data_IF_593778899060
#
_entry.id   IF_593778899060
#
_cell.length_a   1.000
_cell.length_b   1.000
_cell.length_c   1.000
_cell.angle_alpha   90.00
_cell.angle_beta   90.00
_cell.angle_gamma   90.00
#
_symmetry.space_group_name_H-M   'P 1'
#
loop_
_entity.id
_entity.type
_entity.pdbx_description
1 polymer ?
#
# COMPACT_ATOMS: atom_id res chain seq x y z
N UNK A 1 -26.83 -2.90 -13.70
CA UNK A 1 -26.99 -1.73 -13.32
C UNK A 1 -26.90 -0.67 -14.81
N UNK A 2 -27.28 0.29 -15.32
CA UNK A 2 -27.45 1.22 -16.43
C UNK A 2 -26.20 1.78 -17.15
N UNK A 3 -25.88 1.77 -17.89
CA UNK A 3 -24.63 2.09 -18.97
C UNK A 3 -24.36 4.06 -18.43
N UNK A 4 -23.26 4.11 -18.07
CA UNK A 4 -22.89 5.84 -17.59
C UNK A 4 -21.93 6.49 -18.51
N UNK A 5 -22.69 7.91 -18.97
CA UNK A 5 -21.41 8.66 -19.39
C UNK A 5 -20.51 9.87 -18.78
N UNK A 6 -19.53 9.48 -18.48
CA UNK A 6 -18.57 10.77 -17.57
C UNK A 6 -18.51 11.90 -18.80
N UNK A 7 -18.99 12.90 -19.27
CA UNK A 7 -18.76 13.47 -20.46
C UNK A 7 -17.96 15.12 -19.60
N UNK A 8 -16.93 15.30 -20.81
CA UNK A 8 -15.91 16.36 -20.74
C UNK A 8 -15.26 16.92 -19.67
N UNK A 9 -14.48 16.07 -18.47
CA UNK A 9 -13.56 15.72 -17.88
C UNK A 9 -12.50 15.86 -18.38
N UNK A 10 -11.28 16.78 -17.67
CA UNK A 10 -9.98 16.96 -18.01
C UNK A 10 -8.81 16.06 -17.34
N UNK A 11 -8.62 14.72 -18.71
CA UNK A 11 -8.16 13.63 -18.29
C UNK A 11 -6.52 14.06 -17.48
N UNK A 12 -6.49 12.89 -16.32
CA UNK A 12 -5.31 13.22 -15.71
C UNK A 12 -4.82 11.85 -15.23
N UNK A 13 -3.61 11.58 -16.15
CA UNK A 13 -3.12 9.81 -16.10
C UNK A 13 -3.83 8.99 -16.66
N UNK A 14 -4.68 9.44 -17.37
CA UNK A 14 -5.79 8.36 -18.45
C UNK A 14 -4.43 7.66 -19.48
N UNK A 15 -3.77 6.34 -19.17
CA UNK A 15 -2.74 6.25 -20.09
C UNK A 15 -3.22 6.56 -21.59
N UNK A 16 -2.26 6.70 -22.77
CA UNK A 16 -2.90 7.30 -24.10
C UNK A 16 -3.40 8.53 -24.03
N UNK A 17 -4.21 9.14 -23.28
CA UNK A 17 -4.48 10.55 -23.43
C UNK A 17 -3.69 11.86 -23.11
N UNK A 18 -3.62 12.47 -23.57
CA UNK A 18 -2.60 13.54 -22.77
C UNK A 18 -2.98 14.33 -21.53
N UNK A 19 -2.41 14.79 -20.89
CA UNK A 19 -3.28 15.10 -19.30
C UNK A 19 -3.62 16.83 -19.88
N UNK A 20 -4.77 16.92 -19.16
CA UNK A 20 -5.62 18.38 -19.38
C UNK A 20 -6.39 18.42 -20.69
N UNK A 21 -6.78 16.93 -21.22
CA UNK A 21 -7.30 16.65 -22.62
C UNK A 21 -8.73 16.75 -21.58
N UNK A 22 -9.45 17.50 -22.81
CA UNK A 22 -11.14 16.93 -22.19
C UNK A 22 -11.52 15.37 -22.94
N UNK A 23 -11.57 14.55 -22.78
CA UNK A 23 -12.31 13.19 -22.87
C UNK A 23 -13.76 13.09 -22.21
N UNK A 24 -14.56 12.31 -22.75
CA UNK A 24 -15.61 11.53 -22.52
C UNK A 24 -15.24 10.30 -22.20
N UNK A 25 -16.26 9.64 -20.83
CA UNK A 25 -15.59 7.97 -20.88
C UNK A 25 -16.97 7.57 -20.85
N UNK A 26 -17.26 5.97 -21.39
CA UNK A 26 -18.33 5.59 -21.54
C UNK A 26 -18.05 4.54 -20.39
N UNK A 27 -19.29 4.04 -19.71
CA UNK A 27 -19.09 3.24 -18.59
C UNK A 27 -20.16 1.81 -19.25
N UNK A 28 -19.92 0.90 -19.58
CA UNK A 28 -21.51 -0.27 -20.20
C UNK A 28 -22.46 -0.71 -18.82
N UNK A 29 -23.59 -1.27 -18.77
CA UNK A 29 -24.44 -1.61 -17.55
C UNK A 29 -23.09 -2.61 -16.90
N UNK A 30 -22.48 -3.54 -17.78
CA UNK A 30 -21.47 -4.29 -16.95
C UNK A 30 -20.51 -3.60 -16.19
N UNK A 31 -20.13 -2.31 -15.90
CA UNK A 31 -18.87 -1.75 -15.41
C UNK A 31 -17.75 -1.66 -16.11
N UNK A 32 -18.10 -1.92 -17.78
CA UNK A 32 -16.45 -2.15 -18.04
C UNK A 32 -16.46 -0.53 -19.34
N UNK A 33 -15.35 -0.11 -19.50
CA UNK A 33 -15.15 1.21 -20.37
C UNK A 33 -15.74 0.68 -21.58
N UNK A 34 -16.33 1.22 -22.38
CA UNK A 34 -17.19 1.06 -23.58
C UNK A 34 -16.63 2.13 -24.58
N UNK A 35 -16.13 3.40 -24.02
CA UNK A 35 -15.65 4.18 -25.28
C UNK A 35 -14.52 5.62 -23.95
N UNK A 36 -13.65 5.50 -24.65
CA UNK A 36 -12.53 6.26 -24.37
C UNK A 36 -12.23 7.72 -25.35
N UNK A 37 -12.63 8.84 -25.16
CA UNK A 37 -12.18 9.65 -26.26
C UNK A 37 -13.63 10.79 -26.21
N UNK A 38 -14.14 11.36 -27.66
CA UNK A 38 -14.94 12.24 -27.54
C UNK A 38 -16.08 11.03 -28.22
N UNK A 39 -17.38 11.46 -27.13
CA UNK A 39 -18.75 10.72 -27.48
C UNK A 39 -19.27 11.77 -28.95
N UNK A 40 -19.44 10.77 -30.05
CA UNK A 40 -20.03 10.97 -31.30
C UNK A 40 -21.44 11.59 -31.38
N UNK A 41 -22.72 11.16 -29.93
CA UNK A 41 -24.08 11.04 -29.92
C UNK A 41 -24.54 9.84 -29.63
N UNK A 42 -23.86 8.85 -29.87
CA UNK A 42 -23.89 7.21 -30.03
C UNK A 42 -22.75 6.74 -29.37
N UNK A 43 -23.35 4.99 -28.71
CA UNK A 43 -24.36 5.08 -28.55
C UNK A 43 -24.95 5.86 -27.72
N UNK A 44 -26.32 5.57 -26.75
CA UNK A 44 -26.95 6.79 -25.74
C UNK A 44 -27.05 6.02 -24.57
N UNK A 45 -26.51 6.79 -23.54
CA UNK A 45 -26.00 6.13 -22.26
C UNK A 45 -27.29 6.71 -21.04
N UNK A 46 -28.01 5.16 -20.27
CA UNK A 46 -28.98 5.67 -19.17
C UNK A 46 -28.84 6.70 -18.44
N UNK A 47 -27.11 7.37 -18.34
CA UNK A 47 -27.06 8.20 -17.47
C UNK A 47 -26.21 9.21 -18.30
N UNK A 48 -26.14 10.46 -18.08
CA UNK A 48 -24.75 11.10 -18.57
C UNK A 48 -24.80 12.37 -17.21
N UNK A 49 -23.47 12.19 -16.84
CA UNK A 49 -22.55 13.05 -15.77
C UNK A 49 -22.03 13.76 -16.23
N UNK A 50 -21.83 15.35 -16.35
CA UNK A 50 -21.39 16.53 -16.58
C UNK A 50 -20.01 16.91 -15.88
N UNK A 51 -19.04 16.34 -16.58
CA UNK A 51 -17.41 16.94 -15.71
C UNK A 51 -16.82 17.77 -16.43
N UNK A 52 -17.25 18.80 -17.04
CA UNK A 52 -16.62 20.29 -17.98
C UNK A 52 -16.19 20.65 -16.52
N UNK A 53 -14.75 20.86 -16.24
CA UNK A 53 -14.08 21.64 -15.52
C UNK A 53 -13.82 20.92 -14.43
N UNK A 54 -14.04 19.37 -14.39
CA UNK A 54 -13.59 18.71 -12.92
C UNK A 54 -11.92 17.93 -13.90
N UNK A 55 -11.45 17.37 -13.05
CA UNK A 55 -10.77 16.63 -13.53
C UNK A 55 -11.07 14.75 -13.32
N UNK A 56 -10.26 14.00 -14.33
CA UNK A 56 -10.83 12.65 -14.54
C UNK A 56 -9.33 12.33 -14.41
N UNK A 57 -9.18 10.95 -13.70
CA UNK A 57 -8.09 10.10 -13.38
C UNK A 57 -8.90 8.53 -13.21
N UNK A 58 -7.68 7.44 -13.78
CA UNK A 58 -8.00 6.36 -12.92
C UNK A 58 -8.62 6.28 -11.82
N UNK A 59 -9.56 5.68 -11.24
CA UNK A 59 -9.52 5.81 -9.46
C UNK A 59 -8.33 5.36 -8.75
N UNK A 60 -8.09 6.03 -7.36
CA UNK A 60 -6.74 5.81 -6.70
C UNK A 60 -6.94 4.31 -5.89
N UNK A 61 -5.65 4.32 -6.02
CA UNK A 61 -5.16 3.00 -5.13
C UNK A 61 -4.29 3.63 -4.12
N UNK A 62 -4.64 2.98 -2.85
CA UNK A 62 -4.29 3.16 -1.89
C UNK A 62 -3.41 1.81 -1.01
N UNK A 63 -2.14 2.01 -1.37
CA UNK A 63 -1.17 0.42 -0.75
C UNK A 63 -1.27 0.73 0.72
N UNK A 64 -1.74 1.63 1.70
CA UNK A 64 -1.18 1.46 2.81
C UNK A 64 -2.09 2.02 3.80
N UNK A 65 -3.64 0.71 3.67
CA UNK A 65 -4.82 1.02 4.92
C UNK A 65 -4.76 -0.05 5.65
N UNK A 66 -5.23 0.31 6.79
CA UNK A 66 -5.85 -1.28 7.84
C UNK A 66 -6.92 -0.77 8.14
N UNK A 67 -7.55 -2.03 6.93
CA UNK A 67 -9.02 -2.02 6.91
C UNK A 67 -9.63 -3.63 7.71
N UNK A 68 -8.93 -4.48 7.99
CA UNK A 68 -9.12 -5.36 9.11
C UNK A 68 -10.14 -4.91 10.49
N UNK A 69 -11.28 -4.60 9.74
CA UNK A 69 -12.32 -3.73 11.39
C UNK A 69 -13.01 -4.90 11.94
N UNK A 70 -12.95 -4.72 13.38
CA UNK A 70 -13.28 -5.86 14.01
C UNK A 70 -12.07 -6.90 14.17
N UNK A 71 -11.11 -7.52 13.39
CA UNK A 71 -10.10 -8.06 14.07
C UNK A 71 -9.10 -7.39 14.39
N UNK A 72 -8.52 -5.99 14.23
CA UNK A 72 -7.95 -5.54 15.08
C UNK A 72 -8.49 -3.63 15.39
N UNK A 73 -7.25 -3.59 16.13
CA UNK A 73 -7.88 -2.17 17.15
C UNK A 73 -8.11 -1.09 16.55
N UNK A 74 -6.74 -1.14 15.09
CA UNK A 74 -6.53 0.15 14.40
C UNK A 74 -7.42 0.39 12.70
N UNK A 75 -8.11 -0.87 13.18
CA UNK A 75 -8.47 -0.98 11.23
C UNK A 75 -10.02 0.07 11.38
N UNK A 76 -10.12 0.89 10.39
CA UNK A 76 -10.75 1.35 10.11
C UNK A 76 -12.36 0.44 9.21
N UNK A 77 -13.27 0.84 8.82
CA UNK A 77 -14.21 -0.27 7.71
C UNK A 77 -13.52 -0.19 6.54
N UNK A 78 -13.93 -0.86 5.93
CA UNK A 78 -14.13 -0.59 4.05
C UNK A 78 -14.25 0.72 3.68
N UNK A 79 -15.71 0.85 4.19
CA UNK A 79 -16.53 2.11 3.83
C UNK A 79 -15.83 3.35 3.47
N UNK A 80 -15.10 3.53 4.90
CA UNK A 80 -14.54 4.70 5.18
C UNK A 80 -12.81 5.02 4.62
N UNK A 81 -12.34 3.57 3.70
CA UNK A 81 -11.07 4.25 3.11
C UNK A 81 -11.25 3.38 1.61
N UNK A 82 -11.74 3.37 1.23
CA UNK A 82 -12.89 3.02 -0.37
C UNK A 82 -13.22 4.06 -1.13
N UNK A 83 -14.16 4.23 -2.12
CA UNK A 83 -14.50 4.80 -3.16
C UNK A 83 -15.19 6.09 -2.60
N UNK A 84 -15.92 6.34 -1.12
CA UNK A 84 -16.26 7.96 -0.69
C UNK A 84 -15.14 8.11 -0.73
N UNK A 85 -14.01 8.29 -0.85
CA UNK A 85 -12.88 9.04 -0.73
C UNK A 85 -11.99 9.16 -2.46
N UNK A 86 -12.31 8.80 -3.28
CA UNK A 86 -11.87 8.39 -4.93
C UNK A 86 -10.65 7.36 -4.25
N UNK A 87 -11.17 6.61 -3.60
CA UNK A 87 -9.95 5.15 -4.00
C UNK A 87 -10.76 3.89 -4.85
N UNK A 88 -10.18 3.15 -5.04
CA UNK A 88 -11.02 2.70 -6.23
C UNK A 88 -10.45 0.99 -5.93
N UNK A 89 -8.93 1.05 -5.52
CA UNK A 89 -8.60 -0.18 -4.91
C UNK A 89 -7.49 -0.04 -3.29
N UNK A 90 -7.24 -0.71 -2.35
CA UNK A 90 -7.02 -0.52 -1.23
C UNK A 90 -6.21 -2.13 -1.18
N UNK A 91 -5.35 -1.65 0.16
CA UNK A 91 -4.22 -2.51 0.51
C UNK A 91 -3.86 -2.66 1.95
N UNK A 92 -4.53 -3.64 2.47
CA UNK A 92 -4.55 -4.18 3.91
C UNK A 92 -3.32 -4.15 4.25
N UNK A 93 -2.40 -3.22 5.19
CA UNK A 93 -1.23 -3.08 4.79
C UNK A 93 -0.54 -4.16 6.37
N UNK A 94 -1.16 -5.78 6.09
CA UNK A 94 -0.42 -6.99 7.07
C UNK A 94 -1.37 -6.39 8.24
N UNK A 95 -2.83 -6.20 8.78
CA UNK A 95 -3.72 -5.86 9.60
C UNK A 95 -3.59 -7.71 9.82
N UNK A 96 -3.62 -8.79 9.07
CA UNK A 96 -3.91 -10.15 9.56
C UNK A 96 -1.99 -10.58 9.57
N UNK A 97 -1.90 -11.87 10.35
CA UNK A 97 -1.06 -13.02 10.28
C UNK A 97 -1.96 -14.42 9.29
N UNK A 98 -0.88 -15.22 9.46
CA UNK A 98 -1.44 -16.49 8.96
C UNK A 98 -2.50 -17.16 9.31
N UNK A 99 -2.55 -16.66 10.92
CA UNK A 99 -3.93 -17.22 11.92
C UNK A 99 -4.86 -16.81 11.63
N UNK A 100 -5.32 -15.41 11.22
CA UNK A 100 -6.42 -14.72 10.96
C UNK A 100 -6.79 -13.70 9.80
N UNK A 101 -5.79 -14.30 8.19
CA UNK A 101 -6.07 -13.91 7.22
C UNK A 101 -7.36 -14.52 6.47
N UNK A 102 -7.93 -15.75 7.23
CA UNK A 102 -9.38 -16.16 6.69
C UNK A 102 -10.37 -15.05 7.44
N UNK A 103 -9.97 -14.76 8.46
CA UNK A 103 -11.71 -14.20 9.00
C UNK A 103 -11.09 -12.47 8.10
N UNK A 104 -9.94 -11.79 7.59
CA UNK A 104 -9.96 -11.14 6.98
C UNK A 104 -10.12 -10.99 5.49
N UNK A 105 -10.14 -12.34 5.17
CA UNK A 105 -10.63 -12.65 4.00
C UNK A 105 -12.63 -12.59 3.84
N UNK A 106 -13.01 -13.14 4.68
CA UNK A 106 -14.60 -13.56 4.48
C UNK A 106 -15.07 -12.85 5.05
N UNK A 107 -14.79 -11.62 5.99
CA UNK A 107 -15.80 -10.54 7.30
C UNK A 107 -15.48 -9.44 6.07
N UNK A 108 -14.43 -8.97 5.41
CA UNK A 108 -13.82 -7.84 5.17
C UNK A 108 -13.61 -7.61 3.71
N UNK A 109 -13.04 -8.45 3.07
CA UNK A 109 -11.99 -8.58 1.69
C UNK A 109 -13.41 -9.19 0.18
N UNK A 110 -14.23 -10.17 0.74
CA UNK A 110 -15.19 -10.68 0.02
C UNK A 110 -16.19 -9.98 0.21
N UNK A 111 -16.84 -9.20 1.21
CA UNK A 111 -17.95 -8.48 1.08
C UNK A 111 -18.18 -6.74 0.68
N UNK A 112 -16.75 -6.50 0.62
CA UNK A 112 -16.11 -5.00 0.26
C UNK A 112 -17.00 -4.97 -0.72
N UNK A 113 -17.75 -3.86 -0.89
CA UNK A 113 -17.99 -2.50 -2.83
C UNK A 113 -17.11 -2.43 -3.65
N UNK A 114 -15.59 -2.96 -3.25
CA UNK A 114 -14.42 -2.53 -4.05
C UNK A 114 -13.30 -3.41 -3.83
N UNK A 115 -12.48 -3.55 -4.78
CA UNK A 115 -11.68 -4.65 -4.49
C UNK A 115 -10.52 -3.87 -3.45
N UNK A 116 -10.38 -4.93 -2.28
CA UNK A 116 -9.33 -5.08 -1.14
C UNK A 116 -8.55 -6.29 -1.57
N UNK A 117 -6.93 -5.81 -1.87
CA UNK A 117 -5.73 -6.68 -1.66
C UNK A 117 -5.20 -6.96 -0.41
N UNK A 118 -4.04 -7.48 0.14
CA UNK A 118 -3.27 -7.01 1.13
C UNK A 118 -1.89 -7.96 1.38
N UNK A 119 -1.26 -7.01 2.23
CA UNK A 119 0.01 -7.90 2.64
C UNK A 119 0.09 -8.79 3.78
N UNK A 120 0.72 -9.48 3.72
CA UNK A 120 0.35 -10.55 4.84
C UNK A 120 1.64 -10.55 6.19
N UNK A 121 0.90 -10.07 7.58
CA UNK A 121 1.84 -9.97 8.20
C UNK A 121 3.19 -11.22 8.31
N UNK A 122 3.92 -10.87 8.59
CA UNK A 122 5.12 -11.81 8.96
C UNK A 122 4.85 -12.79 10.62
N UNK A 123 3.85 -11.35 11.12
CA UNK A 123 3.46 -11.88 12.69
C UNK A 123 2.22 -12.97 12.57
N UNK A 124 2.50 -14.27 12.93
CA UNK A 124 0.71 -15.16 13.39
C UNK A 124 0.11 -14.34 13.74
N UNK A 125 -0.63 -13.28 14.58
CA UNK A 125 -1.24 -12.66 15.12
C UNK A 125 -1.78 -11.10 14.21
N UNK A 126 -1.06 -11.02 13.37
CA UNK A 126 -1.16 -9.82 12.94
C UNK A 126 -1.22 -8.27 13.61
N UNK A 127 -2.17 -7.33 13.76
CA UNK A 127 -1.92 -6.21 14.52
C UNK A 127 -3.19 -6.29 15.40
N UNK A 128 -3.68 -7.32 15.86
CA UNK A 128 -4.72 -6.88 16.85
C UNK A 128 -4.77 -6.12 17.92
N UNK A 129 -3.80 -6.35 18.60
CA UNK A 129 -3.40 -4.97 19.76
C UNK A 129 -2.18 -4.08 19.25
N UNK A 130 -1.84 -4.25 18.12
CA UNK A 130 -0.90 -3.42 17.74
C UNK A 130 -0.22 -2.57 18.39
N UNK A 131 0.65 -1.85 18.89
CA UNK A 131 1.11 -0.60 19.69
C UNK A 131 0.90 -0.71 21.28
N UNK A 132 0.01 -2.00 21.88
CA UNK A 132 0.01 -2.28 23.26
C UNK A 132 0.72 -3.36 23.67
N UNK A 133 0.15 -4.21 22.25
CA UNK A 133 1.09 -5.89 22.44
C UNK A 133 1.43 -5.52 20.88
N UNK A 134 2.84 -6.20 21.17
CA UNK A 134 4.19 -6.18 20.17
C UNK A 134 3.75 -7.18 19.28
N UNK A 135 3.44 -7.70 17.93
CA UNK A 135 2.82 -8.66 17.15
C UNK A 135 4.34 -9.53 17.32
N UNK A 136 5.71 -9.13 17.30
CA UNK A 136 6.56 -9.81 16.99
C UNK A 136 7.39 -9.72 18.46
N UNK A 137 6.66 -10.67 19.67
CA UNK A 137 6.96 -10.70 21.00
C UNK A 137 7.40 -11.77 21.20
N UNK A 138 7.94 -12.27 20.47
CA UNK A 138 9.06 -13.91 20.65
C UNK A 138 9.01 -15.25 19.73
N UNK A 139 9.23 -16.23 20.07
CA UNK A 139 9.38 -17.42 19.15
C UNK A 139 7.94 -17.70 18.43
N UNK A 140 6.75 -17.46 19.15
CA UNK A 140 5.29 -17.94 19.53
C UNK A 140 4.79 -17.53 18.12
N UNK A 141 5.04 -15.99 17.58
CA UNK A 141 4.44 -15.68 17.08
C UNK A 141 4.80 -15.71 15.18
N UNK A 142 6.22 -15.89 15.49
CA UNK A 142 6.26 -16.13 13.95
C UNK A 142 6.77 -17.59 13.59
N UNK A 143 5.67 -18.06 12.43
CA UNK A 143 5.35 -18.93 11.75
C UNK A 143 5.65 -18.84 10.38
N UNK A 144 6.95 -18.58 9.90
CA UNK A 144 7.17 -18.78 8.21
C UNK A 144 6.55 -19.87 7.35
N UNK A 145 6.59 -21.06 8.19
CA UNK A 145 5.95 -22.12 7.31
C UNK A 145 4.29 -22.16 7.01
N UNK A 146 4.19 -22.30 8.41
CA UNK A 146 2.70 -21.37 7.79
C UNK A 146 2.28 -20.45 7.06
N UNK A 147 3.19 -18.73 7.34
CA UNK A 147 2.57 -18.11 6.94
C UNK A 147 2.88 -18.66 5.10
N UNK A 148 3.90 -18.95 4.72
CA UNK A 148 4.23 -19.36 3.25
C UNK A 148 2.52 -19.96 3.12
N UNK A 149 2.20 -20.97 3.80
CA UNK A 149 1.43 -22.21 3.01
C UNK A 149 -0.03 -21.15 3.09
N UNK A 150 -0.27 -20.38 3.86
CA UNK A 150 -1.42 -19.14 3.90
C UNK A 150 -0.87 -18.17 2.33
N UNK A 151 0.24 -17.69 2.33
CA UNK A 151 0.59 -16.69 1.24
C UNK A 151 0.33 -17.55 -0.12
N UNK A 152 0.19 -18.48 -0.22
CA UNK A 152 0.56 -19.88 -1.81
C UNK A 152 -0.88 -19.63 -1.87
N UNK A 153 -2.03 -20.10 -1.07
CA UNK A 153 -3.48 -20.39 -0.66
C UNK A 153 -3.98 -19.10 -1.33
N UNK A 154 -3.93 -18.35 -1.17
CA UNK A 154 -4.10 -16.80 -1.39
C UNK A 154 -3.29 -15.82 -2.02
N UNK A 155 -2.58 -16.15 -3.14
CA UNK A 155 -2.15 -15.65 -4.36
C UNK A 155 -2.32 -14.24 -5.13
N UNK A 156 -4.43 -14.91 -5.15
CA UNK A 156 -5.20 -14.05 -5.83
C UNK A 156 -5.49 -12.99 -4.78
N UNK A 157 -4.97 -12.57 -3.74
CA UNK A 157 -5.04 -11.25 -2.70
C UNK A 157 -3.83 -10.92 -1.90
N UNK A 158 -3.19 -11.62 -1.71
CA UNK A 158 -2.11 -11.75 -1.22
C UNK A 158 -0.52 -11.12 -1.70
N UNK A 159 -0.21 -9.71 -1.91
CA UNK A 159 0.93 -9.48 -2.78
C UNK A 159 1.88 -8.86 -2.36
N UNK A 160 2.64 -9.54 -0.83
CA UNK A 160 3.40 -9.29 -0.24
C UNK A 160 3.54 -9.21 1.22
N UNK A 161 5.01 -9.84 2.19
CA UNK A 161 5.09 -10.11 3.23
C UNK A 161 5.51 -8.51 4.05
N UNK A 162 4.57 -8.30 4.73
CA UNK A 162 4.36 -7.38 6.05
C UNK A 162 5.39 -7.46 6.74
N UNK A 163 6.16 -6.84 7.43
CA UNK A 163 7.30 -6.71 8.77
C UNK A 163 7.34 -5.05 8.74
N UNK A 164 6.69 -4.66 10.66
CA UNK A 164 7.35 -3.62 11.23
C UNK A 164 8.56 -3.64 12.01
N UNK A 165 9.96 -3.29 10.98
CA UNK A 165 10.62 -2.83 11.60
C UNK A 165 11.18 -1.52 12.52
N UNK A 166 10.72 -2.02 13.69
CA UNK A 166 10.62 -0.32 14.53
C UNK A 166 10.91 -1.19 16.26
N UNK A 167 11.29 -0.72 17.21
CA UNK A 167 11.92 -1.28 18.41
C UNK A 167 10.97 -1.11 18.84
N UNK A 168 9.75 -0.43 18.96
CA UNK A 168 8.23 -1.14 19.53
C UNK A 168 7.65 -2.16 19.54
N UNK A 169 8.04 -2.87 17.79
CA UNK A 169 7.61 -3.58 17.65
C UNK A 169 8.97 -5.08 18.01
N UNK A 170 9.69 -4.71 17.56
CA UNK A 170 10.89 -6.14 16.96
C UNK A 170 11.35 -5.92 18.40
N UNK A 171 11.77 -5.06 19.19
CA UNK A 171 12.72 -4.72 20.44
C UNK A 171 14.07 -5.33 20.22
N UNK A 172 14.36 -6.55 21.48
CA UNK A 172 15.65 -7.38 21.66
C UNK A 172 15.48 -8.11 20.50
N UNK A 173 14.43 -8.12 19.35
CA UNK A 173 14.64 -9.08 18.45
C UNK A 173 15.45 -8.71 17.20
N UNK A 174 15.67 -7.52 17.21
CA UNK A 174 16.28 -6.49 16.02
C UNK A 174 15.87 -6.84 14.66
N UNK A 175 16.81 -7.22 14.17
CA UNK A 175 16.70 -7.84 12.37
C UNK A 175 16.55 -8.91 12.21
N UNK A 176 15.98 -9.93 13.32
CA UNK A 176 16.28 -11.55 13.27
C UNK A 176 14.32 -11.52 12.63
N UNK A 177 13.33 -11.21 12.79
CA UNK A 177 12.18 -11.17 12.33
C UNK A 177 11.84 -10.41 10.69
N UNK A 178 12.77 -9.38 10.60
CA UNK A 178 13.09 -8.85 9.25
C UNK A 178 13.84 -9.67 8.06
N UNK A 179 14.73 -10.19 8.41
CA UNK A 179 15.42 -11.16 7.94
C UNK A 179 14.70 -12.61 7.79
N UNK A 180 13.90 -12.93 8.57
CA UNK A 180 12.91 -14.18 8.56
C UNK A 180 12.19 -13.61 7.27
N UNK A 181 11.53 -12.31 7.29
CA UNK A 181 10.41 -11.90 6.69
C UNK A 181 10.97 -11.95 5.19
N UNK A 182 11.93 -11.49 4.91
CA UNK A 182 12.70 -11.53 3.76
C UNK A 182 13.01 -12.83 3.12
N UNK A 183 13.17 -13.89 3.99
CA UNK A 183 13.91 -14.69 3.46
C UNK A 183 12.32 -15.83 2.97
N UNK A 184 11.69 -15.76 3.69
CA UNK A 184 10.01 -15.96 3.25
C UNK A 184 9.73 -15.08 1.70
N UNK A 185 9.46 -13.98 2.27
CA UNK A 185 9.31 -13.10 0.69
C UNK A 185 10.22 -13.90 -0.55
N UNK A 186 10.86 -14.20 -0.41
CA UNK A 186 11.81 -14.77 -1.34
C UNK A 186 10.98 -16.25 -1.98
N UNK A 187 11.03 -17.00 -0.75
CA UNK A 187 10.59 -18.24 -0.85
C UNK A 187 9.11 -18.27 -1.57
N UNK A 188 8.07 -17.26 -1.44
CA UNK A 188 7.12 -17.49 -1.75
C UNK A 188 6.80 -16.58 -3.36
N UNK A 189 7.97 -15.82 -3.40
CA UNK A 189 7.87 -14.87 -4.94
C UNK A 189 6.96 -13.56 -4.55
N UNK A 190 7.06 -12.92 -3.36
CA UNK A 190 6.52 -11.77 -2.98
C UNK A 190 7.69 -10.88 -2.58
N UNK A 191 7.30 -9.27 -2.92
CA UNK A 191 7.98 -8.63 -2.27
C UNK A 191 7.53 -8.54 -0.87
N UNK A 192 9.08 -7.81 -0.31
CA UNK A 192 9.04 -7.47 1.35
C UNK A 192 8.00 -6.32 1.40
N UNK A 193 7.06 -6.06 2.32
CA UNK A 193 6.95 -4.28 2.63
C UNK A 193 7.21 -4.79 4.17
N UNK A 194 8.39 -3.39 4.56
CA UNK A 194 9.18 -3.22 5.75
C UNK A 194 8.20 -1.42 5.87
N UNK A 195 7.80 -1.57 6.94
CA UNK A 195 7.62 -0.16 8.08
C UNK A 195 8.84 -0.08 8.58
N UNK A 196 9.25 1.32 8.35
CA UNK A 196 10.56 1.65 9.44
C UNK A 196 10.26 2.26 10.67
N UNK A 197 10.80 2.13 11.82
CA UNK A 197 10.37 3.41 12.71
C UNK A 197 12.05 3.30 13.65
N UNK A 198 11.49 3.94 14.60
CA UNK A 198 12.91 3.80 15.88
C UNK A 198 13.73 2.71 15.80
N UNK A 199 15.02 2.83 15.84
CA UNK A 199 16.11 1.95 16.27
C UNK A 199 15.91 0.92 17.31
N UNK A 200 15.98 0.05 17.56
CA UNK A 200 16.61 -1.35 16.63
C UNK A 200 15.35 -1.67 15.62
N UNK A 201 15.69 -2.28 14.41
CA UNK A 201 16.79 -2.28 13.78
C UNK A 201 17.33 -1.04 13.40
N UNK A 202 19.06 -0.92 13.08
CA UNK A 202 19.45 0.63 12.26
C UNK A 202 18.62 0.53 11.22
N UNK A 203 18.72 1.99 10.38
CA UNK A 203 17.72 1.86 9.07
C UNK A 203 18.95 1.26 8.05
N UNK A 204 20.31 0.94 8.21
CA UNK A 204 21.34 0.66 7.60
C UNK A 204 21.29 -0.54 7.49
N UNK A 205 20.46 -1.50 8.17
CA UNK A 205 20.50 -3.11 8.48
C UNK A 205 19.36 -3.54 7.52
N UNK A 206 18.41 -2.50 8.10
CA UNK A 206 17.13 -2.72 6.69
C UNK A 206 17.37 -2.54 5.39
N UNK A 207 17.73 -1.59 5.53
CA UNK A 207 18.59 -1.00 3.74
C UNK A 207 19.51 -2.48 3.12
N UNK A 208 20.36 -3.04 3.66
CA UNK A 208 21.25 -3.50 3.27
C UNK A 208 20.43 -4.75 3.08
N UNK A 209 19.10 -4.80 2.99
CA UNK A 209 18.80 -6.59 2.48
C UNK A 209 17.43 -6.45 1.78
N UNK A 210 17.36 -5.39 1.19
CA UNK A 210 16.07 -4.67 0.33
C UNK A 210 16.01 -5.00 -1.19
N UNK A 211 15.76 -5.93 -1.93
CA UNK A 211 15.64 -5.73 -2.95
C UNK A 211 14.61 -5.40 -4.13
N UNK A 212 14.91 -4.83 -5.94
CA UNK A 212 14.17 -4.44 -6.25
C UNK A 212 12.74 -4.97 -6.37
N UNK A 213 11.70 -3.98 -6.29
CA UNK A 213 10.41 -4.98 -5.97
C UNK A 213 9.68 -4.47 -4.53
N UNK A 214 10.98 -4.82 -3.37
CA UNK A 214 10.67 -4.40 -2.46
C UNK A 214 10.12 -3.37 -2.08
N UNK A 215 9.03 -3.14 -0.80
CA UNK A 215 8.64 -1.76 -0.44
C UNK A 215 9.23 -0.99 0.85
N UNK A 216 10.12 0.19 0.99
CA UNK A 216 10.09 0.78 2.28
C UNK A 216 8.80 1.24 2.50
N UNK A 217 7.47 1.66 3.54
CA UNK A 217 6.68 2.80 3.55
C UNK A 217 7.67 3.35 4.86
N UNK A 218 6.77 4.50 4.67
CA UNK A 218 7.32 5.56 6.17
C UNK A 218 8.89 6.37 5.41
N UNK A 219 8.99 6.78 4.03
CA UNK A 219 10.00 6.98 3.68
C UNK A 219 10.54 8.34 3.64
N UNK A 220 9.33 8.73 3.54
CA UNK A 220 9.08 10.30 4.46
C UNK A 220 9.01 10.63 6.10
N UNK A 221 9.56 9.69 6.83
CA UNK A 221 9.48 10.01 7.98
C UNK A 221 10.55 11.48 8.72
N UNK A 222 9.73 11.97 9.72
CA UNK A 222 10.61 12.59 10.72
C UNK A 222 11.26 12.24 12.05
N UNK A 223 11.91 10.89 12.19
CA UNK A 223 11.96 10.41 13.05
C UNK A 223 13.74 10.31 13.35
N UNK A 224 14.25 10.80 14.03
CA UNK A 224 15.66 10.59 14.29
C UNK A 224 16.61 9.71 13.91
N UNK A 225 16.54 8.37 14.28
CA UNK A 225 17.06 7.57 13.41
C UNK A 225 16.85 6.91 12.63
N UNK A 226 15.63 7.56 11.29
CA UNK A 226 14.78 6.64 10.45
C UNK A 226 14.88 7.80 9.02
N UNK A 227 14.80 9.06 9.61
CA UNK A 227 15.23 9.91 8.64
C UNK A 227 15.85 9.77 7.26
N UNK A 228 15.40 10.24 6.12
CA UNK A 228 16.24 10.55 5.08
C UNK A 228 17.31 11.57 5.46
N UNK A 229 16.70 12.78 5.61
CA UNK A 229 17.53 13.26 5.78
C UNK A 229 18.65 13.86 7.22
N UNK A 230 18.89 12.56 8.09
CA UNK A 230 19.48 12.35 9.14
C UNK A 230 21.00 12.90 8.76
N UNK A 231 21.49 11.89 7.68
CA UNK A 231 22.73 13.03 6.81
C UNK A 231 22.97 12.59 5.31
N UNK A 232 23.50 13.10 4.54
CA UNK A 232 24.01 13.40 3.49
C UNK A 232 23.81 11.47 2.71
N UNK A 233 24.86 10.34 3.36
CA UNK A 233 24.97 9.16 3.09
C UNK A 233 23.32 8.70 2.92
N UNK A 234 22.31 8.78 3.69
CA UNK A 234 20.89 8.06 3.63
C UNK A 234 19.98 8.90 2.65
N UNK A 235 20.69 9.68 2.05
CA UNK A 235 19.28 10.42 1.03
C UNK A 235 20.12 9.84 -0.09
N UNK A 236 21.23 9.61 -0.40
CA UNK A 236 22.48 9.10 -1.38
C UNK A 236 21.98 7.31 -1.86
N UNK A 237 21.51 6.74 -0.35
CA UNK A 237 20.99 5.29 -0.39
C UNK A 237 20.05 5.84 -0.65
N UNK A 238 18.97 6.45 0.07
CA UNK A 238 17.89 6.00 -0.98
C UNK A 238 17.09 6.40 -2.18
N UNK A 239 18.29 7.53 -3.21
CA UNK A 239 18.30 7.98 -4.32
C UNK A 239 18.80 5.98 -5.03
N UNK A 240 19.79 5.71 -4.47
CA UNK A 240 20.30 4.51 -5.52
C UNK A 240 19.02 3.32 -5.02
N UNK A 241 18.61 3.73 -3.89
CA UNK A 241 17.24 2.10 -3.81
C UNK A 241 16.41 2.67 -4.66
N UNK A 242 15.93 3.48 -4.65
CA UNK A 242 14.47 3.93 -5.33
C UNK A 242 15.31 4.13 -6.89
N UNK A 243 16.32 4.22 -7.49
CA UNK A 243 17.18 3.75 -9.19
C UNK A 243 16.88 2.55 -9.11
N UNK A 244 17.44 1.71 -8.33
CA UNK A 244 17.51 -0.03 -8.72
C UNK A 244 16.10 -0.40 -8.10
N UNK A 245 15.19 0.16 -8.22
CA UNK A 245 13.67 -0.24 -8.03
C UNK A 245 12.87 -0.46 -6.70
N UNK A 246 13.63 -0.42 -5.40
CA UNK A 246 13.31 -0.22 -4.38
C UNK A 246 11.94 0.86 -4.22
N UNK A 247 10.97 0.39 -3.88
CA UNK A 247 9.97 1.14 -3.98
C UNK A 247 9.57 2.07 -2.88
N UNK A 248 9.11 3.47 -2.85
CA UNK A 248 9.27 4.43 -1.72
C UNK A 248 7.60 4.53 -1.43
N UNK A 249 7.25 4.55 -0.44
CA UNK A 249 6.16 4.33 -0.13
C UNK A 249 5.75 5.88 0.92
N UNK A 250 4.86 6.02 0.87
CA UNK A 250 4.42 7.59 1.91
C UNK A 250 4.46 7.24 3.07
N UNK A 251 3.00 6.02 3.16
CA UNK A 251 2.31 5.77 4.13
C UNK A 251 2.36 6.27 5.34
N UNK A 252 1.36 7.87 4.98
CA UNK A 252 1.11 8.91 5.88
C UNK A 252 1.33 8.37 7.57
N UNK A 253 0.33 7.67 7.97
CA UNK A 253 -0.01 7.65 8.95
C UNK A 253 -0.29 8.55 10.20
N UNK A 254 -0.31 8.09 11.57
CA UNK A 254 -0.55 9.24 12.32
C UNK A 254 1.21 10.31 12.64
N UNK A 255 1.97 9.16 12.53
CA UNK A 255 3.18 9.92 13.14
C UNK A 255 4.03 9.42 12.25
N UNK A 256 4.49 8.95 10.87
CA UNK A 256 5.19 8.42 9.64
C UNK A 256 5.45 10.13 8.52
N UNK A 257 5.37 10.59 8.71
CA UNK A 257 5.21 11.53 7.74
C UNK A 257 5.98 12.97 8.05
N UNK A 258 6.66 13.64 7.38
CA UNK A 258 7.52 15.30 8.09
C UNK A 258 7.15 16.05 7.07
N UNK A 259 6.74 17.03 6.93
CA UNK A 259 6.62 18.06 6.00
C UNK A 259 8.21 18.65 5.56
N UNK A 260 9.09 18.86 6.14
CA UNK A 260 10.45 19.71 5.81
C UNK A 260 10.98 18.17 5.27
N UNK A 261 11.07 17.08 5.84
CA UNK A 261 11.71 16.03 5.20
C UNK A 261 11.15 15.56 3.45
N UNK A 262 9.67 15.52 3.95
CA UNK A 262 9.44 15.39 2.14
C UNK A 262 9.67 16.50 1.34
N UNK A 263 9.63 18.11 2.24
CA UNK A 263 9.49 18.96 0.55
C UNK A 263 11.01 19.20 0.45
N UNK A 264 12.31 18.69 1.35
CA UNK A 264 13.18 18.53 0.50
C UNK A 264 13.68 17.64 -0.31
N UNK A 265 12.73 16.32 -0.24
CA UNK A 265 13.20 14.87 -0.83
C UNK A 265 12.80 15.42 -2.28
N UNK A 266 11.51 16.17 -2.31
CA UNK A 266 11.02 16.30 -3.76
C UNK A 266 11.85 17.73 -4.16
N UNK A 267 12.63 19.17 -3.79
CA UNK A 267 13.47 19.63 -4.19
C UNK A 267 14.70 19.30 -4.36
N UNK A 268 14.81 17.93 -3.98
CA UNK A 268 16.07 17.14 -4.80
C UNK A 268 15.79 16.05 -5.91
N UNK A 269 14.68 16.17 -6.01
CA UNK A 269 14.31 15.23 -6.99
C UNK A 269 13.74 13.76 -6.82
N UNK A 270 13.92 13.29 -5.26
CA UNK A 270 13.32 12.18 -4.92
C UNK A 270 12.06 11.86 -4.40
N UNK A 271 10.99 11.28 -5.58
CA UNK A 271 9.78 11.22 -5.44
C UNK A 271 9.50 10.30 -4.36
N UNK A 272 8.84 9.78 -3.55
CA UNK A 272 7.67 8.13 -3.72
C UNK A 272 7.29 7.96 -5.06
N UNK A 273 8.11 6.37 -5.18
CA UNK A 273 7.67 5.51 -6.66
C UNK A 273 6.48 4.77 -6.39
N UNK A 274 5.91 4.47 -5.52
CA UNK A 274 4.68 4.09 -5.60
C UNK A 274 4.07 3.99 -6.88
N UNK A 275 3.41 3.49 -8.26
CA UNK A 275 2.98 3.07 -8.84
C UNK A 275 1.72 1.83 -8.95
#
# INVERSE_FOLDING_TARGET
>A
MGSVLLRGGQAMHLGGVPNKTAVDIGIGGDGRITLAGRWPGQPRFDEVIDLRGAWLSPAWIDLHVHCYYGGTWLSLRPEQVGPATGVGLAVDCGSAGEANFPGLREFIIAPAPFPILAYLNISTIGLVAANRVSELIGDPVLDPERTARVAEAHRDLIKGIKVRASNQVVREWGMTPVRVAKALARAVRLPLVVHIGEAPPTLDEILDILEPGDVITHCFTGRITTSILRHEPYFRRFETMAAAGVILDLGHGQGSFHYPTARRAVERGLLPTTR
#
